data_IF_868789970402
#
_entry.id   IF_868789970402
#
_cell.length_a   1.000
_cell.length_b   1.000
_cell.length_c   1.000
_cell.angle_alpha   90.00
_cell.angle_beta   90.00
_cell.angle_gamma   90.00
#
_symmetry.space_group_name_H-M   'P 1'
#
loop_
_entity.id
_entity.type
_entity.pdbx_description
1 polymer ?
#
# COMPACT_ATOMS: atom_id res chain seq x y z
N UNK A 1 1.32 -1.58 -14.12
CA UNK A 1 2.63 -2.40 -13.70
C UNK A 1 3.15 -1.55 -12.58
N UNK A 2 3.34 -1.89 -11.42
CA UNK A 2 3.62 -1.38 -10.18
C UNK A 2 5.45 -1.23 -10.22
N UNK A 3 5.66 -0.21 -9.48
CA UNK A 3 7.31 0.09 -9.48
C UNK A 3 7.92 -0.91 -8.54
N UNK A 4 9.23 -1.03 -8.44
CA UNK A 4 10.10 -1.96 -7.98
C UNK A 4 9.63 -1.51 -6.15
N UNK A 5 9.96 0.02 -5.87
CA UNK A 5 9.65 0.69 -4.94
C UNK A 5 8.32 0.48 -4.27
N UNK A 6 7.37 0.40 -5.12
CA UNK A 6 5.69 0.15 -4.74
C UNK A 6 5.71 -0.97 -4.00
N UNK A 7 6.33 -2.07 -4.83
CA UNK A 7 6.34 -3.19 -4.68
C UNK A 7 6.59 -3.68 -3.28
N UNK A 8 8.42 -2.99 -2.65
CA UNK A 8 8.91 -3.40 -1.74
C UNK A 8 8.37 -2.34 -0.56
N UNK A 9 7.57 -1.54 -0.66
CA UNK A 9 7.06 -0.96 0.08
C UNK A 9 5.56 -1.54 0.64
N UNK A 10 4.89 -2.45 -0.35
CA UNK A 10 3.51 -3.22 -0.39
C UNK A 10 4.35 -4.37 0.31
N UNK A 11 5.55 -5.04 0.06
CA UNK A 11 6.52 -6.21 0.77
C UNK A 11 6.30 -6.31 2.19
N UNK A 12 6.78 -4.74 2.59
CA UNK A 12 7.21 -4.35 3.60
C UNK A 12 6.15 -4.77 4.63
N UNK A 13 4.72 -3.90 4.34
CA UNK A 13 3.90 -3.82 5.09
C UNK A 13 3.49 -4.86 5.34
N UNK A 14 3.23 -6.19 4.53
CA UNK A 14 2.78 -7.26 4.35
C UNK A 14 3.78 -8.17 5.41
N UNK A 15 4.62 -7.72 5.51
CA UNK A 15 5.81 -8.87 6.49
C UNK A 15 5.60 -8.13 7.94
N UNK A 16 5.72 -6.98 7.41
CA UNK A 16 5.19 -6.29 9.33
C UNK A 16 3.71 -6.57 9.64
N UNK A 17 3.18 -6.58 9.28
CA UNK A 17 1.91 -6.88 9.54
C UNK A 17 1.10 -5.36 9.95
N UNK A 18 1.78 -4.47 9.24
CA UNK A 18 1.59 -3.21 9.11
C UNK A 18 0.66 -2.57 7.77
N UNK A 19 -0.57 -1.36 8.16
CA UNK A 19 -0.82 -0.97 6.64
C UNK A 19 0.00 0.52 6.29
N UNK A 20 0.22 0.02 4.95
CA UNK A 20 0.88 0.81 4.03
C UNK A 20 0.05 2.07 3.74
N UNK A 21 0.25 3.42 4.10
CA UNK A 21 -0.60 4.25 3.05
C UNK A 21 0.17 4.94 2.61
N UNK A 22 -0.48 5.11 0.80
CA UNK A 22 -0.22 6.18 -0.17
C UNK A 22 -0.82 7.22 -0.55
N UNK A 23 -0.26 8.01 -1.62
CA UNK A 23 -1.15 9.02 -2.09
C UNK A 23 -1.32 8.68 -3.70
N UNK A 24 -1.01 7.20 -4.12
CA UNK A 24 -0.82 6.83 -5.17
C UNK A 24 -2.32 5.97 -5.28
N UNK A 25 -2.79 6.44 -6.51
CA UNK A 25 -5.03 5.84 -6.10
C UNK A 25 -4.66 4.55 -7.22
N UNK A 26 -3.68 4.88 -8.37
CA UNK A 26 -3.07 3.38 -9.49
C UNK A 26 -2.71 2.30 -8.49
N UNK A 27 -1.88 2.84 -7.18
CA UNK A 27 -1.18 1.64 -6.55
C UNK A 27 -2.50 0.55 -6.13
N UNK A 28 -3.16 1.25 -5.67
CA UNK A 28 -4.22 0.69 -4.42
C UNK A 28 -5.39 0.24 -5.48
N UNK A 29 -5.68 0.19 -6.62
CA UNK A 29 -6.67 -0.43 -7.69
C UNK A 29 -5.69 -2.01 -8.28
N UNK A 30 -4.44 -1.53 -8.12
CA UNK A 30 -3.53 -3.15 -9.19
C UNK A 30 -3.09 -3.76 -7.37
N UNK A 31 -3.21 -3.11 -6.17
CA UNK A 31 -3.28 -4.18 -5.35
C UNK A 31 -3.92 -4.55 -4.09
N UNK A 32 -5.17 -4.30 -5.00
CA UNK A 32 -6.54 -4.27 -3.76
C UNK A 32 -6.73 -5.35 -3.23
N UNK A 33 -6.08 -6.70 -3.83
CA UNK A 33 -6.25 -7.81 -2.84
C UNK A 33 -5.42 -7.73 -1.40
N UNK A 34 -4.38 -6.76 -1.28
CA UNK A 34 -3.60 -6.72 0.35
C UNK A 34 -4.88 -5.30 0.78
N UNK A 35 -5.83 -5.95 1.42
CA UNK A 35 -6.43 -5.11 2.55
C UNK A 35 -5.52 -4.42 3.32
N UNK A 36 -4.30 -4.44 3.46
CA UNK A 36 -3.47 -3.74 4.31
C UNK A 36 -2.77 -2.19 3.57
N UNK A 37 -3.19 -1.94 2.08
CA UNK A 37 -2.88 -0.75 1.20
C UNK A 37 -3.58 -0.28 1.49
N UNK A 38 -3.77 1.46 2.17
CA UNK A 38 -4.89 2.00 1.91
C UNK A 38 -4.15 3.62 1.23
N UNK A 39 -5.41 4.40 1.28
CA UNK A 39 -5.02 5.79 0.93
C UNK A 39 -4.81 6.58 2.17
N UNK A 40 -4.30 7.53 1.74
CA UNK A 40 -3.04 8.26 2.65
C UNK A 40 -4.22 9.32 3.74
N UNK A 41 -5.37 9.79 3.16
CA UNK A 41 -6.55 10.32 3.59
C UNK A 41 -7.44 9.76 4.50
N UNK A 42 -7.24 8.19 4.67
CA UNK A 42 -7.63 7.65 6.02
C UNK A 42 -6.89 7.34 6.93
N UNK A 43 -6.06 8.15 6.38
CA UNK A 43 -4.54 7.63 7.87
C UNK A 43 -5.30 8.96 9.24
N UNK A 44 -4.97 8.00 10.67
CA UNK A 44 -5.69 9.07 11.86
C UNK A 44 -4.58 8.14 12.80
N UNK A 45 -4.48 9.44 13.38
CA UNK A 45 -3.30 8.93 14.49
C UNK A 45 -4.10 9.00 16.15
#
# INVERSE_FOLDING_TARGET
>A
GVTMYDAAYVALALLQDATLYTADENLLEKVSEFKRVRHVREFTL
#
